data_IF_887197740902
#
_entry.id   IF_887197740902
#
_cell.length_a   1.000
_cell.length_b   1.000
_cell.length_c   1.000
_cell.angle_alpha   90.00
_cell.angle_beta   90.00
_cell.angle_gamma   90.00
#
_symmetry.space_group_name_H-M   'P 1'
#
loop_
_entity.id
_entity.type
_entity.pdbx_description
1 polymer ?
#
# COMPACT_ATOMS: atom_id res chain seq x y z
N UNK A 1 17.58 -24.52 15.06
CA UNK A 1 16.58 -25.50 14.50
C UNK A 1 16.69 -25.24 12.90
N UNK A 2 17.62 -26.42 12.11
CA UNK A 2 17.36 -26.56 10.93
C UNK A 2 16.23 -26.49 10.38
N UNK A 3 15.81 -25.56 9.69
CA UNK A 3 14.66 -25.59 9.07
C UNK A 3 14.67 -26.21 7.30
N UNK A 4 16.07 -26.32 6.95
CA UNK A 4 15.43 -26.98 5.81
C UNK A 4 15.59 -29.08 6.01
N UNK A 5 14.41 -29.41 5.51
CA UNK A 5 14.64 -31.05 5.41
C UNK A 5 15.87 -31.28 4.73
N UNK A 6 16.49 -32.24 5.13
CA UNK A 6 17.48 -32.98 4.52
C UNK A 6 17.29 -33.48 2.85
N UNK A 7 16.24 -33.89 2.49
CA UNK A 7 15.67 -33.73 1.08
C UNK A 7 15.54 -32.67 0.39
N UNK A 8 16.17 -31.74 0.81
CA UNK A 8 16.03 -30.26 0.02
C UNK A 8 17.65 -29.85 0.06
N UNK A 9 18.27 -30.52 0.55
CA UNK A 9 19.80 -30.31 0.56
C UNK A 9 20.86 -30.33 -0.53
N UNK A 10 21.39 -29.20 -0.92
CA UNK A 10 22.27 -28.95 -1.88
C UNK A 10 21.17 -28.32 -3.36
N UNK A 11 19.95 -28.10 -2.79
CA UNK A 11 19.20 -27.52 -4.34
C UNK A 11 18.78 -25.93 -3.54
N UNK A 12 17.87 -24.94 -4.61
CA UNK A 12 17.94 -23.93 -4.07
C UNK A 12 16.68 -23.79 -3.71
N UNK A 13 16.48 -23.39 -2.52
CA UNK A 13 15.53 -22.95 -1.63
C UNK A 13 14.53 -21.90 -1.85
N UNK A 14 13.49 -21.57 -1.98
CA UNK A 14 12.98 -20.25 -1.66
C UNK A 14 11.55 -20.57 -0.37
N UNK A 15 11.97 -19.60 0.81
CA UNK A 15 10.87 -19.76 1.58
C UNK A 15 10.37 -18.25 1.04
N UNK A 16 8.32 -18.90 0.98
CA UNK A 16 7.47 -18.10 0.49
C UNK A 16 6.95 -17.66 1.94
N UNK A 17 6.92 -16.19 2.55
CA UNK A 17 6.24 -15.71 3.79
C UNK A 17 5.24 -15.07 3.44
N UNK A 18 3.68 -15.55 3.69
CA UNK A 18 2.52 -14.77 3.79
C UNK A 18 2.40 -14.17 4.92
N UNK A 19 1.79 -13.45 5.71
CA UNK A 19 1.55 -12.90 6.84
C UNK A 19 0.40 -12.39 6.57
N UNK A 20 -0.86 -12.65 6.54
CA UNK A 20 -2.36 -12.43 6.52
C UNK A 20 -2.48 -12.00 8.02
N UNK A 21 -1.96 -11.99 9.00
CA UNK A 21 -2.47 -12.59 10.41
C UNK A 21 -1.90 -11.03 10.95
N UNK A 22 -2.64 -10.22 11.01
CA UNK A 22 -2.35 -9.14 12.14
C UNK A 22 -2.52 -9.74 13.35
N UNK A 23 -1.23 -9.22 14.20
CA UNK A 23 -1.25 -10.26 15.70
C UNK A 23 -0.92 -11.57 15.57
N UNK A 24 0.49 -12.03 15.56
CA UNK A 24 0.53 -13.19 15.89
C UNK A 24 -0.25 -13.24 17.28
N UNK A 25 -0.65 -14.81 17.46
CA UNK A 25 -1.51 -14.79 18.28
C UNK A 25 -0.52 -14.93 20.11
N UNK A 26 -0.79 -13.88 21.07
CA UNK A 26 0.65 -13.65 21.99
C UNK A 26 0.67 -15.26 22.76
N UNK A 27 2.30 -15.24 22.62
CA UNK A 27 2.64 -16.22 22.69
C UNK A 27 3.71 -16.94 21.14
N UNK A 28 3.56 -16.57 19.59
CA UNK A 28 4.33 -16.72 18.79
C UNK A 28 5.35 -15.40 18.70
N UNK A 29 6.79 -15.90 18.57
CA UNK A 29 8.09 -14.77 18.49
C UNK A 29 7.05 -13.76 17.27
N UNK A 30 8.00 -12.92 17.37
CA UNK A 30 7.18 -11.61 17.11
C UNK A 30 8.03 -11.75 14.98
N UNK A 31 7.62 -11.29 13.95
CA UNK A 31 7.58 -11.48 12.49
C UNK A 31 9.13 -11.21 12.67
N UNK A 32 9.96 -10.29 13.24
CA UNK A 32 11.60 -10.15 13.44
C UNK A 32 12.57 -11.21 14.03
N UNK A 33 11.67 -12.00 15.06
CA UNK A 33 12.43 -13.10 15.84
C UNK A 33 11.82 -14.26 14.64
N UNK A 34 11.12 -13.98 13.50
CA UNK A 34 11.18 -15.23 12.57
C UNK A 34 12.26 -14.97 11.21
N UNK A 35 12.45 -13.63 11.05
CA UNK A 35 13.77 -13.42 10.29
C UNK A 35 14.81 -13.28 10.44
N UNK A 36 14.77 -13.50 11.96
CA UNK A 36 16.65 -13.68 12.78
C UNK A 36 16.77 -15.34 12.46
N UNK A 37 15.61 -15.45 13.14
CA UNK A 37 16.31 -17.10 12.81
C UNK A 37 16.04 -17.91 11.37
N UNK A 38 15.54 -16.97 10.57
CA UNK A 38 15.48 -17.39 9.18
C UNK A 38 16.90 -17.56 8.72
N UNK A 39 17.87 -16.18 8.91
CA UNK A 39 18.86 -15.25 8.40
C UNK A 39 20.12 -16.36 9.17
N UNK A 40 19.81 -16.67 10.55
CA UNK A 40 20.58 -18.01 10.51
C UNK A 40 20.51 -18.78 9.90
N UNK A 41 19.73 -19.44 9.03
CA UNK A 41 19.79 -20.41 7.96
C UNK A 41 20.00 -19.91 6.69
N UNK A 42 19.95 -18.61 6.34
CA UNK A 42 20.73 -18.13 4.83
C UNK A 42 21.74 -18.61 5.43
N UNK A 43 22.36 -17.85 6.31
CA UNK A 43 23.53 -18.19 6.46
C UNK A 43 24.56 -19.23 6.38
N UNK A 44 23.87 -20.30 6.97
CA UNK A 44 24.65 -21.49 6.96
C UNK A 44 24.21 -22.39 5.21
N UNK A 45 23.05 -22.13 4.67
CA UNK A 45 22.87 -22.75 3.02
C UNK A 45 22.63 -21.53 2.20
N UNK A 46 23.61 -21.35 1.66
CA UNK A 46 23.48 -20.51 0.37
C UNK A 46 22.67 -20.22 -0.22
N UNK A 47 21.71 -21.76 -0.48
CA UNK A 47 21.05 -22.17 -1.54
C UNK A 47 19.61 -22.08 -0.61
N UNK A 48 19.30 -21.18 0.34
CA UNK A 48 18.00 -20.63 0.80
C UNK A 48 17.98 -19.19 0.73
N UNK A 49 16.78 -18.98 0.09
CA UNK A 49 16.41 -17.22 0.24
C UNK A 49 14.69 -17.36 0.78
N UNK A 50 14.75 -15.91 1.49
CA UNK A 50 13.36 -16.28 1.99
C UNK A 50 12.69 -14.53 1.27
N UNK A 51 11.39 -15.01 1.30
CA UNK A 51 11.01 -14.01 -0.12
C UNK A 51 9.45 -13.41 0.65
N UNK A 52 9.16 -12.37 0.80
CA UNK A 52 9.46 -11.42 0.70
C UNK A 52 10.63 -10.60 1.67
N UNK A 53 11.60 -10.11 1.32
CA UNK A 53 12.47 -9.42 2.51
C UNK A 53 12.15 -8.80 3.63
N UNK A 54 12.68 -9.05 4.82
CA UNK A 54 12.52 -8.48 6.10
C UNK A 54 12.13 -6.76 5.89
N UNK A 55 12.69 -6.09 5.31
CA UNK A 55 12.72 -5.14 4.70
C UNK A 55 11.45 -4.51 3.78
N UNK A 56 11.31 -5.51 2.99
CA UNK A 56 9.81 -5.14 2.40
C UNK A 56 8.92 -5.73 3.19
N UNK A 57 8.74 -6.71 4.13
CA UNK A 57 7.33 -6.65 5.16
C UNK A 57 7.83 -5.93 6.00
N UNK A 58 8.59 -4.95 6.37
CA UNK A 58 8.39 -4.20 7.49
C UNK A 58 7.67 -2.66 6.54
N UNK A 59 7.76 -2.49 4.98
CA UNK A 59 7.83 -1.65 4.44
C UNK A 59 5.92 -1.47 4.06
N UNK A 60 5.92 -2.71 3.90
CA UNK A 60 4.02 -3.61 3.48
C UNK A 60 3.76 -3.10 5.12
N UNK A 61 3.88 -3.86 6.78
CA UNK A 61 3.44 -3.51 7.42
C UNK A 61 3.03 -1.95 7.78
N UNK A 62 3.94 -1.29 7.92
CA UNK A 62 4.01 0.18 7.74
C UNK A 62 3.75 1.35 6.91
N UNK A 63 2.56 1.53 6.72
CA UNK A 63 1.83 2.63 5.86
C UNK A 63 2.79 3.52 5.56
N UNK A 64 3.68 4.53 6.42
CA UNK A 64 4.57 5.56 6.39
C UNK A 64 5.64 5.18 5.45
N UNK A 65 6.20 4.43 5.31
CA UNK A 65 7.31 4.14 4.06
C UNK A 65 6.18 4.69 2.91
N UNK A 66 4.82 3.50 2.41
CA UNK A 66 4.77 3.49 1.21
C UNK A 66 4.00 5.09 1.04
N UNK A 67 3.40 5.47 2.21
CA UNK A 67 2.85 6.76 1.57
C UNK A 67 3.72 7.91 1.37
N UNK A 68 5.23 7.92 1.55
CA UNK A 68 6.35 8.77 1.48
C UNK A 68 7.06 8.30 0.33
N UNK A 69 6.96 7.21 -0.10
CA UNK A 69 6.80 6.80 -2.02
C UNK A 69 5.80 7.35 -2.76
N UNK A 70 4.65 7.19 -2.81
CA UNK A 70 3.44 8.10 -3.15
C UNK A 70 3.81 9.48 -3.22
N UNK A 71 4.09 10.08 -2.05
CA UNK A 71 4.31 11.50 -2.10
C UNK A 71 5.61 12.03 -3.17
N UNK A 72 6.74 11.49 -3.19
CA UNK A 72 7.84 11.58 -3.99
C UNK A 72 6.90 11.28 -5.56
N UNK A 73 6.15 9.85 -5.40
CA UNK A 73 6.08 9.90 -6.88
C UNK A 73 5.28 11.07 -7.51
N UNK A 74 4.44 11.34 -6.71
CA UNK A 74 3.25 12.30 -7.28
C UNK A 74 3.96 13.89 -7.30
N UNK A 75 4.86 14.05 -6.90
CA UNK A 75 5.73 15.54 -6.41
C UNK A 75 6.38 15.37 -7.84
N UNK A 76 6.83 14.40 -8.11
CA UNK A 76 7.68 14.30 -9.81
C UNK A 76 6.84 14.14 -10.78
N UNK A 77 5.85 13.87 -11.03
CA UNK A 77 4.76 13.33 -11.77
C UNK A 77 4.47 14.48 -12.36
N UNK A 78 3.99 14.33 -13.93
CA UNK A 78 3.16 15.64 -14.12
C UNK A 78 1.93 15.13 -14.41
N UNK A 79 1.25 16.67 -14.44
CA UNK A 79 -0.25 16.62 -14.97
C UNK A 79 -1.07 15.91 -13.79
N UNK A 80 -2.17 14.96 -14.51
CA UNK A 80 -2.80 14.12 -14.05
C UNK A 80 -2.22 12.91 -12.89
N UNK A 81 -1.30 13.03 -12.75
CA UNK A 81 -0.42 11.89 -11.91
C UNK A 81 0.21 12.49 -10.52
N UNK A 82 0.08 14.35 -10.44
CA UNK A 82 0.76 14.79 -9.69
C UNK A 82 -0.08 14.94 -8.40
N UNK A 83 -1.42 14.37 -8.57
CA UNK A 83 -2.26 15.18 -7.17
C UNK A 83 -1.91 13.89 -5.67
N UNK A 84 -1.73 14.09 -4.42
CA UNK A 84 -1.54 13.69 -3.27
C UNK A 84 -1.87 14.52 -2.32
N UNK A 85 -3.20 14.10 -1.47
CA UNK A 85 -3.51 14.93 -0.16
C UNK A 85 -2.23 14.95 0.43
N UNK A 86 -2.40 15.78 1.40
CA UNK A 86 -1.01 15.96 2.11
C UNK A 86 -0.64 15.49 3.31
N UNK A 87 0.74 14.87 3.24
CA UNK A 87 1.19 14.22 4.73
C UNK A 87 1.55 14.67 5.45
N UNK A 88 1.10 14.64 7.12
CA UNK A 88 2.58 15.12 8.26
C UNK A 88 2.70 14.04 9.14
N UNK A 89 4.13 13.65 9.35
CA UNK A 89 4.11 12.36 9.67
C UNK A 89 4.78 13.02 11.43
N UNK A 90 4.75 13.94 11.84
CA UNK A 90 4.87 14.43 12.70
C UNK A 90 6.20 14.82 13.25
N UNK A 91 6.99 14.85 12.27
CA UNK A 91 8.40 15.18 12.44
C UNK A 91 8.85 16.67 12.70
N UNK A 92 8.39 17.39 12.29
CA UNK A 92 8.71 18.54 12.14
C UNK A 92 7.22 19.85 12.41
N UNK A 93 7.49 20.76 11.73
CA UNK A 93 6.37 21.85 12.29
C UNK A 93 4.96 21.14 11.37
N UNK A 94 3.61 21.35 11.71
CA UNK A 94 3.14 21.11 10.60
C UNK A 94 2.58 21.77 9.63
N UNK A 95 2.53 21.13 8.36
CA UNK A 95 2.17 22.00 7.18
C UNK A 95 1.05 21.49 6.68
N UNK A 96 0.26 20.89 7.13
CA UNK A 96 -1.27 20.61 6.19
C UNK A 96 -1.83 22.16 7.01
N UNK A 97 -2.48 22.56 5.89
CA UNK A 97 -3.39 23.45 5.82
C UNK A 97 -4.81 23.36 6.95
N UNK A 98 -5.39 24.94 7.24
CA UNK A 98 -7.09 24.21 7.16
C UNK A 98 -7.50 24.10 6.28
N UNK A 99 -7.90 22.98 5.94
CA UNK A 99 -8.74 22.48 4.98
C UNK A 99 -10.28 22.78 5.11
N UNK A 100 -11.29 22.73 4.21
CA UNK A 100 -12.07 23.48 3.90
C UNK A 100 -12.92 22.89 4.89
N UNK A 101 -13.23 22.12 6.24
CA UNK A 101 -14.00 21.33 6.93
C UNK A 101 -13.43 21.12 8.82
N UNK A 102 -11.59 22.00 8.33
CA UNK A 102 -11.37 22.16 9.63
C UNK A 102 -10.57 20.43 9.76
N UNK A 103 -10.84 19.39 9.46
CA UNK A 103 -10.64 18.23 9.45
C UNK A 103 -9.73 17.64 8.91
N UNK A 104 -8.90 16.73 9.57
CA UNK A 104 -7.57 15.85 9.07
C UNK A 104 -8.13 14.45 9.56
N UNK A 105 -7.45 13.44 8.66
CA UNK A 105 -7.69 11.96 8.70
C UNK A 105 -6.30 11.63 9.76
N UNK A 106 -6.49 11.32 10.80
CA UNK A 106 -5.31 10.55 11.48
C UNK A 106 -5.28 9.03 11.48
N UNK A 107 -4.00 8.65 11.57
CA UNK A 107 -3.69 6.87 10.45
C UNK A 107 -2.29 6.51 11.36
N UNK A 108 -2.94 5.28 12.25
CA UNK A 108 -1.88 4.40 12.99
C UNK A 108 -1.15 3.72 11.69
N UNK A 109 -0.01 4.36 11.56
CA UNK A 109 1.25 3.37 10.90
C UNK A 109 1.09 1.74 10.71
N UNK A 110 0.07 1.13 11.43
CA UNK A 110 0.11 -0.15 11.19
C UNK A 110 -1.74 -0.56 11.83
N UNK A 111 -2.20 -1.33 10.21
CA UNK A 111 -3.45 -1.21 10.57
C UNK A 111 -4.23 -1.94 9.37
N UNK A 112 -5.57 -2.94 9.51
CA UNK A 112 -5.76 -3.73 8.50
C UNK A 112 -7.58 -2.95 8.46
N UNK A 113 -7.88 -2.82 7.59
CA UNK A 113 -9.61 -2.65 7.30
C UNK A 113 -10.20 -1.26 7.56
N UNK A 114 -8.68 -0.53 7.22
CA UNK A 114 -9.82 1.01 8.12
C UNK A 114 -9.69 0.97 9.93
N UNK A 115 -8.92 0.49 9.94
CA UNK A 115 -9.03 -0.07 11.98
C UNK A 115 -7.90 1.24 12.38
N UNK A 116 -8.54 1.54 13.07
CA UNK A 116 -7.79 2.63 13.58
C UNK A 116 -7.35 4.00 12.48
N UNK A 117 -8.17 4.15 11.67
CA UNK A 117 -8.38 5.28 10.71
C UNK A 117 -9.28 6.17 10.98
N UNK A 118 -9.46 7.31 11.62
CA UNK A 118 -10.29 8.52 11.70
C UNK A 118 -10.53 9.77 11.59
N UNK A 119 -11.18 10.68 10.97
CA UNK A 119 -11.16 11.77 11.12
C UNK A 119 -11.17 12.78 12.43
N UNK A 120 -10.89 13.70 12.29
CA UNK A 120 -10.65 14.81 13.48
C UNK A 120 -10.40 16.04 13.60
N UNK A 121 -10.84 16.98 14.24
CA UNK A 121 -10.12 18.47 14.20
C UNK A 121 -8.72 18.48 14.22
N UNK A 122 -8.09 19.45 13.34
CA UNK A 122 -7.09 19.61 12.86
C UNK A 122 -6.39 19.95 14.37
N UNK A 123 -6.35 20.52 15.52
CA UNK A 123 -5.85 20.73 16.38
C UNK A 123 -5.71 19.28 17.49
N UNK A 124 -6.92 18.22 17.68
CA UNK A 124 -6.69 17.55 17.97
C UNK A 124 -5.67 16.64 16.86
N UNK A 125 -5.83 16.04 15.88
CA UNK A 125 -4.97 15.38 15.62
C UNK A 125 -3.34 15.75 15.54
N UNK A 126 -3.14 17.20 15.29
CA UNK A 126 -1.66 17.84 15.88
C UNK A 126 -1.04 17.05 17.24
N UNK A 127 -1.84 17.63 17.88
CA UNK A 127 -1.61 17.22 19.63
C UNK A 127 -1.71 15.11 19.65
N UNK A 128 -1.74 14.76 18.91
CA UNK A 128 -1.99 13.56 19.04
C UNK A 128 -1.01 12.64 17.75
N UNK A 129 -0.56 13.48 17.06
CA UNK A 129 0.37 12.64 15.88
C UNK A 129 1.80 14.00 16.74
N UNK A 130 1.89 14.53 17.53
CA UNK A 130 2.87 15.29 18.14
C UNK A 130 3.87 15.92 17.44
N UNK A 131 2.76 16.68 16.83
CA UNK A 131 3.54 17.84 15.67
C UNK A 131 4.12 18.72 16.31
N UNK A 132 5.70 19.06 16.22
CA UNK A 132 6.26 20.32 15.93
C UNK A 132 5.72 21.73 16.39
N UNK A 133 5.32 22.75 17.45
CA UNK A 133 4.72 23.87 16.98
C UNK A 133 5.80 24.60 16.64
N UNK A 134 5.57 25.21 15.61
CA UNK A 134 6.63 26.19 14.96
C UNK A 134 7.30 27.12 16.24
N UNK A 135 8.21 27.58 15.97
CA UNK A 135 9.28 28.14 16.68
C UNK A 135 8.81 29.54 17.68
N UNK A 136 8.02 29.44 17.57
CA UNK A 136 7.14 31.21 18.41
C UNK A 136 7.23 31.04 20.11
N UNK A 137 7.28 29.90 20.21
CA UNK A 137 7.05 29.93 22.21
C UNK A 137 8.18 28.58 22.65
N UNK A 138 9.08 29.31 22.74
CA UNK A 138 10.52 28.27 23.55
C UNK A 138 10.20 29.07 24.69
N UNK A 139 9.71 29.22 25.58
CA UNK A 139 10.01 29.44 27.05
C UNK A 139 9.71 28.56 28.39
N UNK A 140 10.51 27.33 28.29
CA UNK A 140 10.66 26.32 28.84
C UNK A 140 11.52 25.09 28.45
N UNK A 141 12.44 25.12 29.35
CA UNK A 141 13.34 24.11 29.42
C UNK A 141 12.06 22.35 29.05
N UNK A 142 11.82 21.95 27.96
CA UNK A 142 11.08 20.61 27.86
C UNK A 142 12.58 19.86 26.97
N UNK A 143 12.34 18.52 28.49
CA UNK A 143 13.39 17.25 28.24
C UNK A 143 13.12 16.59 26.91
N UNK A 144 13.85 16.17 26.00
CA UNK A 144 14.14 15.35 24.64
C UNK A 144 12.62 14.75 24.70
N UNK A 145 11.66 14.35 24.31
CA UNK A 145 10.58 13.72 24.00
C UNK A 145 10.99 12.23 23.66
N UNK A 146 11.56 11.17 24.87
CA UNK A 146 12.11 10.01 24.59
C UNK A 146 11.35 9.09 23.43
N UNK A 147 11.69 8.49 22.89
CA UNK A 147 10.79 7.77 21.38
C UNK A 147 10.31 6.94 22.17
N UNK A 148 8.88 7.20 22.28
CA UNK A 148 8.13 6.17 23.04
C UNK A 148 8.26 4.98 22.13
N UNK A 149 8.58 3.82 22.59
CA UNK A 149 8.77 2.70 22.15
C UNK A 149 7.71 2.98 20.81
N UNK A 150 7.97 1.96 19.79
CA UNK A 150 7.11 1.95 18.94
C UNK A 150 6.77 0.27 18.59
N UNK A 151 5.69 0.10 19.15
CA UNK A 151 4.81 -1.41 18.71
C UNK A 151 3.92 -1.24 18.95
N UNK A 152 2.98 -2.51 18.35
CA UNK A 152 1.49 -2.81 18.54
C UNK A 152 0.94 -1.87 19.23
N UNK A 153 1.01 -1.74 20.74
CA UNK A 153 0.08 -1.13 21.91
C UNK A 153 0.90 0.60 21.96
N UNK A 154 1.25 0.76 21.26
CA UNK A 154 2.18 2.16 20.75
C UNK A 154 2.20 2.72 19.41
N UNK A 155 1.49 2.89 18.31
CA UNK A 155 1.82 2.97 17.21
C UNK A 155 2.13 4.59 16.98
N UNK A 156 3.00 4.46 15.89
CA UNK A 156 3.22 5.92 14.94
C UNK A 156 2.27 5.58 14.56
N UNK A 157 1.48 7.31 14.58
CA UNK A 157 0.49 8.14 14.08
C UNK A 157 1.00 9.42 12.63
N UNK A 158 0.25 9.22 11.94
CA UNK A 158 0.39 10.35 10.84
C UNK A 158 -0.93 11.10 11.10
N UNK A 159 -0.92 11.75 10.04
CA UNK A 159 -2.41 12.66 10.12
C UNK A 159 -1.73 13.39 8.50
N UNK A 160 -3.35 13.35 7.41
CA UNK A 160 -3.47 13.63 6.37
C UNK A 160 -4.78 14.73 5.93
N UNK A 161 -4.52 15.41 4.98
CA UNK A 161 -5.48 15.78 4.43
C UNK A 161 -6.47 15.13 4.29
N UNK A 162 -8.22 15.67 5.00
CA UNK A 162 -9.37 15.25 4.55
C UNK A 162 -9.96 15.19 3.28
N UNK A 163 -10.42 14.37 2.92
CA UNK A 163 -10.69 14.30 1.32
C UNK A 163 -11.95 13.58 1.39
N UNK A 164 -12.99 15.08 1.17
CA UNK A 164 -14.52 13.86 0.97
C UNK A 164 -14.53 13.07 0.56
N UNK A 165 -14.27 13.66 -0.82
CA UNK A 165 -14.93 12.15 -1.95
C UNK A 165 -14.72 10.57 -1.38
N UNK A 166 -13.62 10.58 -0.23
CA UNK A 166 -13.91 9.04 0.21
C UNK A 166 -15.03 8.53 0.52
N UNK A 167 -15.77 9.44 1.62
CA UNK A 167 -17.14 9.22 2.32
C UNK A 167 -18.10 9.40 1.06
N UNK A 168 -18.23 10.17 0.16
CA UNK A 168 -19.15 10.60 -0.75
C UNK A 168 -19.19 9.27 -1.79
N UNK A 169 -18.03 8.82 -2.60
CA UNK A 169 -17.60 8.08 -3.53
C UNK A 169 -16.90 6.93 -3.11
N UNK A 170 -16.34 6.32 -2.31
CA UNK A 170 -15.31 5.33 -1.91
C UNK A 170 -14.18 5.49 -2.64
N UNK A 171 -13.94 3.97 -2.55
CA UNK A 171 -12.16 3.98 -3.57
C UNK A 171 -12.70 2.89 -4.74
N UNK A 172 -11.74 3.32 -5.76
CA UNK A 172 -11.63 1.81 -6.42
C UNK A 172 -9.98 1.39 -6.12
N UNK A 173 -10.26 0.19 -6.53
CA UNK A 173 -9.58 -0.86 -6.23
C UNK A 173 -9.05 -1.64 -7.03
N UNK A 174 -7.59 -1.04 -7.63
CA UNK A 174 -7.05 -1.76 -9.22
C UNK A 174 -5.86 -2.96 -9.10
N UNK A 175 -5.90 -3.81 -9.44
CA UNK A 175 -5.45 -4.75 -9.23
C UNK A 175 -4.24 -5.20 -10.59
N UNK A 176 -3.08 -5.15 -10.54
CA UNK A 176 -2.17 -5.13 -11.45
C UNK A 176 -1.13 -6.21 -11.49
N UNK A 177 -1.07 -6.92 -12.00
CA UNK A 177 -0.28 -7.64 -12.93
C UNK A 177 0.97 -7.57 -13.52
N UNK A 178 2.10 -7.90 -12.95
CA UNK A 178 3.46 -7.30 -13.67
C UNK A 178 3.72 -7.51 -15.04
N UNK A 179 4.19 -7.05 -16.04
CA UNK A 179 4.24 -7.08 -17.42
C UNK A 179 5.50 -8.27 -17.43
N UNK A 180 5.42 -9.13 -18.82
CA UNK A 180 6.59 -10.04 -19.17
C UNK A 180 7.82 -9.21 -19.29
N UNK A 181 7.82 -8.29 -19.87
CA UNK A 181 8.52 -7.69 -20.40
C UNK A 181 8.77 -6.12 -19.47
N UNK A 182 9.48 -6.09 -19.51
CA UNK A 182 10.16 -4.54 -18.43
C UNK A 182 9.79 -3.35 -18.82
N UNK A 183 9.57 -3.48 -20.06
CA UNK A 183 9.40 -1.79 -21.62
C UNK A 183 7.62 -2.09 -21.51
N UNK A 184 7.07 -2.92 -20.97
CA UNK A 184 5.28 -2.87 -20.77
C UNK A 184 4.97 -2.31 -19.74
N UNK A 185 3.41 -1.84 -20.38
CA UNK A 185 3.06 -1.00 -18.63
C UNK A 185 2.36 -2.74 -17.87
N UNK A 186 1.99 -2.36 -17.03
CA UNK A 186 1.35 -3.94 -16.28
C UNK A 186 -0.05 -3.64 -16.50
N UNK A 187 -0.08 -5.44 -16.63
CA UNK A 187 -1.90 -5.33 -17.10
C UNK A 187 -2.93 -5.46 -15.85
N UNK A 188 -3.92 -4.71 -16.11
CA UNK A 188 -5.09 -4.08 -14.82
C UNK A 188 -5.37 -5.93 -15.44
N UNK A 189 -5.83 -6.09 -14.17
CA UNK A 189 -6.49 -7.60 -14.15
C UNK A 189 -7.68 -7.53 -14.29
N UNK A 190 -8.18 -6.53 -12.77
CA UNK A 190 -9.37 -5.87 -12.81
C UNK A 190 -9.44 -4.61 -12.13
N UNK A 191 -10.36 -3.86 -12.03
CA UNK A 191 -10.44 -3.10 -11.01
C UNK A 191 -12.08 -3.13 -10.81
N UNK A 192 -12.24 -3.03 -9.37
CA UNK A 192 -13.07 -2.69 -8.35
C UNK A 192 -13.45 -1.40 -7.87
N UNK A 193 -14.64 -1.29 -7.71
CA UNK A 193 -15.32 -0.08 -6.91
C UNK A 193 -15.56 -0.77 -5.03
N UNK A 194 -15.29 -0.19 -3.94
CA UNK A 194 -15.29 -0.39 -2.74
C UNK A 194 -16.14 0.74 -2.34
N UNK A 195 -17.13 0.55 -1.13
CA UNK A 195 -17.59 1.50 -0.60
C UNK A 195 -18.34 1.25 0.97
N UNK A 196 -18.10 1.86 1.94
CA UNK A 196 -19.02 1.23 3.33
C UNK A 196 -20.05 1.42 2.85
N UNK A 197 -21.18 0.48 3.20
CA UNK A 197 -22.34 0.73 3.46
C UNK A 197 -22.92 1.27 4.57
N UNK A 198 -24.18 2.10 4.93
CA UNK A 198 -24.87 2.13 5.95
C UNK A 198 -25.11 1.36 7.71
N UNK A 199 -24.58 -0.11 7.06
CA UNK A 199 -24.51 -1.10 8.24
C UNK A 199 -22.88 -1.29 8.94
N UNK A 200 -22.11 -0.18 8.11
CA UNK A 200 -20.36 -0.55 7.98
C UNK A 200 -20.43 -1.62 7.28
N UNK A 201 -20.66 -2.55 6.38
CA UNK A 201 -20.30 -3.51 5.60
C UNK A 201 -19.53 -2.73 4.29
N UNK A 202 -18.20 -3.40 4.35
CA UNK A 202 -17.62 -3.23 2.80
C UNK A 202 -18.37 -3.86 1.52
N UNK A 203 -19.17 -2.53 0.73
CA UNK A 203 -19.57 -3.34 -0.54
C UNK A 203 -18.59 -3.53 -1.69
N UNK A 204 -18.28 -4.38 -2.36
CA UNK A 204 -17.30 -4.49 -3.31
C UNK A 204 -17.64 -4.84 -4.62
N UNK A 205 -17.04 -4.48 -6.00
CA UNK A 205 -17.81 -4.84 -7.12
C UNK A 205 -16.57 -4.63 -8.16
N UNK A 206 -17.17 -4.96 -9.38
CA UNK A 206 -16.16 -4.64 -10.51
C UNK A 206 -16.60 -3.39 -10.81
N UNK A 207 -15.60 -2.57 -11.48
CA UNK A 207 -15.92 -0.92 -11.67
C UNK A 207 -17.34 -1.01 -13.29
N UNK A 208 -18.03 -0.23 -13.12
CA UNK A 208 -19.16 -0.01 -14.36
C UNK A 208 -18.45 1.72 -14.57
N UNK A 209 -19.04 2.02 -15.84
CA UNK A 209 -18.84 2.93 -16.72
C UNK A 209 -19.63 4.39 -16.18
N UNK A 210 -21.03 3.77 -15.27
CA UNK A 210 -21.83 4.38 -14.38
C UNK A 210 -21.25 4.95 -13.09
N UNK A 211 -20.15 4.44 -12.64
CA UNK A 211 -19.11 4.91 -11.24
C UNK A 211 -18.67 6.04 -11.57
N UNK A 212 -18.40 6.78 -13.05
CA UNK A 212 -17.78 7.87 -13.28
C UNK A 212 -18.45 8.96 -13.37
N UNK A 213 -19.77 8.64 -12.74
CA UNK A 213 -20.78 9.96 -13.52
C UNK A 213 -20.42 11.25 -13.04
N UNK A 214 -19.70 11.67 -12.40
CA UNK A 214 -19.02 12.92 -11.93
C UNK A 214 -18.33 13.85 -12.72
N UNK A 215 -17.29 12.82 -13.66
CA UNK A 215 -16.65 12.97 -14.47
C UNK A 215 -17.41 13.69 -15.86
N UNK A 216 -18.71 13.20 -16.38
CA UNK A 216 -19.52 13.88 -17.13
C UNK A 216 -21.06 12.81 -17.25
N UNK A 217 -22.04 13.84 -18.63
CA UNK A 217 -23.03 12.83 -18.56
C UNK A 217 -22.95 11.72 -19.60
N UNK A 218 -22.47 12.38 -20.75
CA UNK A 218 -21.85 11.46 -21.89
C UNK A 218 -21.38 9.93 -21.06
N UNK A 219 -21.74 9.02 -22.38
CA UNK A 219 -20.73 7.68 -21.88
C UNK A 219 -18.80 7.73 -22.27
N UNK A 220 -19.07 8.74 -23.04
CA UNK A 220 -17.62 9.03 -23.60
C UNK A 220 -17.08 9.98 -22.55
N UNK A 221 -17.09 10.66 -22.18
CA UNK A 221 -16.43 11.08 -20.98
C UNK A 221 -16.34 10.31 -19.55
N UNK A 222 -17.56 9.70 -18.83
CA UNK A 222 -16.96 8.34 -18.54
C UNK A 222 -16.02 7.45 -18.73
N UNK A 223 -16.16 7.08 -19.74
CA UNK A 223 -15.07 6.15 -20.30
C UNK A 223 -13.81 6.34 -20.12
N UNK A 224 -13.29 8.17 -20.86
CA UNK A 224 -12.27 8.54 -20.79
C UNK A 224 -11.52 8.30 -19.51
N UNK A 225 -12.78 9.11 -18.04
CA UNK A 225 -12.53 9.06 -17.03
C UNK A 225 -11.99 7.58 -16.27
N UNK A 226 -12.64 6.38 -16.69
CA UNK A 226 -12.30 5.20 -16.54
C UNK A 226 -11.16 4.48 -16.93
N UNK A 227 -10.75 4.98 -18.38
CA UNK A 227 -9.48 5.08 -19.10
C UNK A 227 -8.02 5.89 -18.34
N UNK A 228 -8.28 6.81 -17.87
CA UNK A 228 -7.42 7.62 -16.92
C UNK A 228 -7.11 7.15 -15.72
N UNK A 229 -8.28 6.21 -15.11
CA UNK A 229 -7.96 5.09 -13.82
C UNK A 229 -7.03 4.74 -13.92
N UNK A 230 -6.99 3.32 -15.22
CA UNK A 230 -6.10 2.89 -15.37
C UNK A 230 -4.73 3.37 -15.47
N UNK A 231 -4.70 4.28 -16.58
CA UNK A 231 -3.41 4.97 -16.93
C UNK A 231 -2.59 5.26 -15.59
N UNK A 232 -3.42 6.19 -14.45
CA UNK A 232 -3.07 6.59 -13.53
C UNK A 232 -2.19 5.31 -12.26
N UNK A 233 -3.21 3.70 -12.28
CA UNK A 233 -2.53 2.83 -11.93
C UNK A 233 -1.48 2.69 -12.61
N UNK A 234 -0.86 2.05 -13.39
CA UNK A 234 -0.05 1.86 -13.97
C UNK A 234 1.29 2.54 -14.18
N UNK A 235 0.44 3.98 -14.42
CA UNK A 235 1.72 4.89 -14.02
C UNK A 235 2.77 5.12 -12.65
N UNK A 236 1.26 5.17 -11.60
CA UNK A 236 2.26 4.84 -10.03
C UNK A 236 2.91 3.07 -10.34
N UNK A 237 2.23 2.73 -10.42
CA UNK A 237 3.09 1.03 -10.27
C UNK A 237 4.35 1.27 -11.19
N UNK A 238 4.60 1.76 -12.55
CA UNK A 238 5.80 1.58 -12.83
C UNK A 238 6.62 2.51 -11.84
N UNK A 239 6.25 3.45 -11.54
CA UNK A 239 7.44 4.78 -10.40
C UNK A 239 7.43 4.07 -9.34
N UNK A 240 6.86 3.20 -8.89
CA UNK A 240 7.19 2.69 -7.52
C UNK A 240 8.62 1.24 -7.74
N UNK A 241 8.17 0.88 -9.06
CA UNK A 241 9.28 -0.55 -9.54
C UNK A 241 10.06 0.63 -9.96
N UNK A 242 10.37 1.65 -10.41
CA UNK A 242 11.87 2.09 -10.96
C UNK A 242 12.28 3.16 -9.67
N UNK A 243 11.59 3.00 -8.20
CA UNK A 243 12.90 3.70 -7.03
C UNK A 243 13.88 2.99 -7.10
N UNK A 244 14.95 3.55 -6.49
CA UNK A 244 16.39 3.30 -6.45
C UNK A 244 16.58 2.06 -4.98
N UNK A 245 14.80 1.99 -4.55
CA UNK A 245 14.82 0.53 -3.33
C UNK A 245 13.73 -0.13 -3.35
N UNK A 246 13.68 -0.07 -4.94
CA UNK A 246 12.53 -0.94 -5.17
C UNK A 246 12.86 -2.83 -5.03
N UNK A 247 13.83 -2.86 -5.17
CA UNK A 247 14.32 -3.78 -5.16
C UNK A 247 14.40 -4.86 -3.64
N UNK A 248 14.26 -3.67 -3.12
CA UNK A 248 14.82 -3.85 -0.88
C UNK A 248 12.74 -3.87 -0.50
N UNK A 249 12.09 -3.02 -0.77
CA UNK A 249 11.06 -2.75 -0.44
C UNK A 249 9.83 -3.12 -1.15
N UNK A 250 10.16 -3.60 -2.43
CA UNK A 250 8.92 -3.29 -3.79
C UNK A 250 9.54 -4.93 -4.49
N UNK A 251 9.86 -5.73 -4.01
CA UNK A 251 10.12 -6.80 -4.61
C UNK A 251 8.90 -7.60 -5.30
N UNK A 252 8.05 -7.70 -4.38
CA UNK A 252 6.76 -8.21 -4.33
C UNK A 252 6.10 -7.85 -5.62
N UNK A 253 6.28 -6.52 -5.88
CA UNK A 253 5.18 -6.08 -7.42
C UNK A 253 6.12 -6.36 -8.52
N UNK A 254 7.08 -7.40 -8.54
CA UNK A 254 7.67 -8.22 -10.00
C UNK A 254 6.58 -9.07 -10.01
N UNK A 255 5.06 -9.47 -9.59
CA UNK A 255 4.51 -10.34 -9.49
C UNK A 255 3.18 -9.29 -10.00
N UNK A 256 2.94 -8.62 -8.45
CA UNK A 256 1.32 -7.85 -8.57
C UNK A 256 1.25 -7.17 -7.46
N UNK A 257 0.13 -6.07 -7.73
CA UNK A 257 -0.31 -5.55 -6.81
C UNK A 257 -1.65 -5.03 -6.54
N UNK A 258 -2.15 -4.61 -5.20
CA UNK A 258 -3.11 -3.87 -5.76
C UNK A 258 -3.07 -2.09 -4.82
N UNK A 259 -3.45 -1.17 -5.50
CA UNK A 259 -3.62 0.23 -5.48
C UNK A 259 -5.04 0.39 -5.08
N UNK A 260 -5.00 0.97 -4.34
CA UNK A 260 -6.51 1.80 -3.66
C UNK A 260 -6.34 2.54 -3.64
N UNK A 261 -7.64 3.56 -4.56
CA UNK A 261 -7.46 5.04 -5.11
C UNK A 261 -8.32 5.84 -4.93
N UNK A 262 -8.24 7.04 -4.25
CA UNK A 262 -9.18 8.01 -4.46
C UNK A 262 -9.08 9.13 -5.68
N UNK A 263 -10.28 10.26 -5.07
CA UNK A 263 -10.61 11.10 -6.31
C UNK A 263 -10.40 12.32 -5.50
N UNK A 264 -9.81 13.25 -5.93
CA UNK A 264 -9.52 14.60 -5.53
C UNK A 264 -10.70 15.70 -5.18
N UNK A 265 -11.69 15.73 -6.56
CA UNK A 265 -13.24 15.97 -6.27
C UNK A 265 -13.98 15.28 -7.06
N UNK A 266 -15.32 15.41 -6.88
CA UNK A 266 -16.25 14.82 -7.84
C UNK A 266 -16.75 15.67 -8.74
N UNK A 267 -15.54 15.93 -9.93
CA UNK A 267 -15.71 17.21 -11.18
C UNK A 267 -14.66 16.23 -12.26
N UNK A 268 -15.65 16.41 -13.22
CA UNK A 268 -14.59 16.31 -14.50
C UNK A 268 -12.93 16.57 -14.72
N UNK A 269 -12.26 17.50 -13.53
CA UNK A 269 -10.93 17.55 -13.19
C UNK A 269 -10.56 16.77 -11.88
N UNK A 270 -11.72 16.25 -11.38
CA UNK A 270 -11.14 15.54 -10.24
C UNK A 270 -9.69 14.60 -10.63
N UNK A 271 -8.70 14.55 -9.95
CA UNK A 271 -7.45 13.93 -10.08
C UNK A 271 -7.74 12.46 -9.27
N UNK A 272 -6.98 11.47 -10.03
CA UNK A 272 -6.51 9.71 -9.03
C UNK A 272 -5.40 10.20 -8.09
N UNK A 273 -5.14 9.74 -6.68
CA UNK A 273 -4.49 9.55 -5.82
C UNK A 273 -4.52 8.22 -5.19
N UNK A 274 -3.54 7.40 -5.05
CA UNK A 274 -3.14 6.01 -4.33
C UNK A 274 -3.10 6.20 -2.89
N UNK A 275 -3.81 5.71 -2.17
CA UNK A 275 -4.35 5.28 -0.54
C UNK A 275 -3.52 4.93 0.10
N UNK A 276 -3.46 3.39 -0.60
CA UNK A 276 -2.58 2.45 0.08
C UNK A 276 -2.60 1.42 -1.21
N UNK A 277 -0.99 1.03 -0.74
CA UNK A 277 -0.48 0.16 -2.32
C UNK A 277 -0.42 -1.49 -0.97
N UNK A 278 -1.46 -2.49 -1.72
CA UNK A 278 -1.50 -3.97 -1.12
C UNK A 278 -0.54 -5.19 -2.09
N UNK A 279 0.51 -5.63 -1.60
CA UNK A 279 1.37 -6.79 -2.32
C UNK A 279 0.59 -7.77 -2.56
N UNK A 280 0.95 -8.74 -3.43
CA UNK A 280 0.04 -9.76 -4.59
C UNK A 280 -0.58 -10.32 -3.09
N UNK A 281 0.45 -10.87 -2.30
CA UNK A 281 0.13 -12.03 -1.76
C UNK A 281 -0.85 -12.03 -0.45
N UNK A 282 -1.21 -10.27 -0.62
CA UNK A 282 -2.46 -10.01 0.53
C UNK A 282 -3.60 -9.19 0.08
N UNK A 283 -3.81 -8.98 -2.02
CA UNK A 283 -4.47 -8.44 -2.83
C UNK A 283 -5.46 -9.01 -2.99
N UNK A 284 -5.70 -10.57 -3.15
CA UNK A 284 -6.51 -11.15 -3.50
C UNK A 284 -7.95 -11.52 -2.56
N UNK A 285 -8.32 -10.74 -1.65
CA UNK A 285 -9.27 -10.42 -0.71
C UNK A 285 -10.30 -10.20 -0.88
N UNK A 286 -10.80 -9.24 -2.82
CA UNK A 286 -11.75 -9.00 -3.45
C UNK A 286 -12.39 -9.81 -4.38
N UNK A 287 -11.72 -11.19 -4.31
CA UNK A 287 -12.04 -11.98 -5.76
C UNK A 287 -13.28 -12.41 -5.79
N UNK A 288 -13.57 -12.41 -4.34
CA UNK A 288 -14.86 -13.05 -4.14
C UNK A 288 -16.12 -12.23 -4.59
N UNK A 289 -16.09 -11.16 -4.10
CA UNK A 289 -16.73 -9.69 -4.49
C UNK A 289 -16.93 -9.59 -5.64
N UNK A 290 -16.14 -9.16 -6.29
CA UNK A 290 -15.33 -8.70 -7.64
C UNK A 290 -15.74 -9.66 -9.06
N UNK A 291 -15.22 -10.98 -8.92
CA UNK A 291 -15.45 -11.63 -9.95
C UNK A 291 -16.40 -12.80 -10.03
N UNK A 292 -16.56 -12.83 -11.60
CA UNK A 292 -18.11 -14.51 -11.48
C UNK A 292 -16.94 -15.18 -10.98
N UNK A 293 -17.83 -16.57 -10.09
CA UNK A 293 -17.19 -17.98 -10.32
C UNK A 293 -16.44 -18.48 -11.20
N UNK A 294 -15.56 -18.62 -11.09
CA UNK A 294 -14.78 -19.76 -9.74
C UNK A 294 -13.76 -18.21 -9.02
N UNK A 295 -13.79 -17.36 -9.71
CA UNK A 295 -13.77 -15.63 -9.05
C UNK A 295 -11.62 -15.81 -9.22
N UNK A 296 -11.64 -16.74 -9.90
CA UNK A 296 -10.02 -17.07 -10.09
C UNK A 296 -8.85 -16.23 -10.68
N UNK A 297 -9.70 -15.16 -11.94
CA UNK A 297 -8.99 -14.68 -12.49
C UNK A 297 -7.55 -13.59 -11.69
N UNK A 298 -7.93 -13.22 -10.44
CA UNK A 298 -6.57 -12.62 -9.93
C UNK A 298 -5.46 -13.54 -9.03
N UNK A 299 -5.75 -14.82 -8.65
CA UNK A 299 -4.82 -15.70 -8.39
C UNK A 299 -4.05 -16.38 -9.44
N UNK A 300 -5.17 -16.51 -10.42
CA UNK A 300 -4.50 -17.16 -11.48
C UNK A 300 -3.39 -15.81 -12.38
N UNK A 301 -3.37 -15.20 -12.49
CA UNK A 301 -2.58 -13.83 -13.04
C UNK A 301 -1.73 -14.03 -12.20
N UNK A 302 -1.41 -13.98 -10.53
CA UNK A 302 -0.72 -13.77 -9.86
C UNK A 302 0.40 -15.08 -9.61
N UNK A 303 -0.26 -16.31 -9.67
CA UNK A 303 -0.09 -17.62 -9.79
C UNK A 303 1.05 -17.70 -10.77
N UNK A 304 0.53 -17.33 -12.18
CA UNK A 304 1.24 -17.13 -13.18
C UNK A 304 2.62 -16.37 -13.47
N UNK A 305 2.52 -15.30 -12.94
CA UNK A 305 3.56 -13.95 -12.66
C UNK A 305 4.53 -14.71 -11.62
N UNK A 306 4.18 -14.85 -10.58
CA UNK A 306 5.28 -15.84 -9.15
C UNK A 306 5.45 -16.43 -9.90
N UNK A 307 5.08 -17.79 -10.86
CA UNK A 307 5.82 -18.58 -11.31
C UNK A 307 7.12 -18.41 -12.44
N UNK A 308 6.73 -17.58 -13.20
CA UNK A 308 7.40 -16.75 -13.70
C UNK A 308 8.84 -16.38 -13.69
N UNK A 309 8.31 -15.08 -12.16
CA UNK A 309 9.27 -14.45 -11.43
C UNK A 309 10.26 -15.82 -10.60
N UNK A 310 10.27 -16.47 -9.98
CA UNK A 310 11.15 -17.68 -9.78
C UNK A 310 11.80 -18.50 -10.66
N UNK A 311 11.09 -18.82 -11.79
CA UNK A 311 12.00 -19.29 -13.30
C UNK A 311 13.16 -18.31 -13.58
N UNK A 312 12.76 -16.80 -13.37
CA UNK A 312 14.11 -15.98 -13.99
C UNK A 312 14.97 -15.78 -12.49
N UNK A 313 14.39 -15.47 -11.56
CA UNK A 313 15.45 -15.74 -10.14
C UNK A 313 16.45 -17.25 -10.55
N UNK A 314 15.90 -18.21 -10.63
CA UNK A 314 16.90 -19.63 -10.75
C UNK A 314 17.61 -19.47 -11.64
N UNK A 315 17.43 -18.95 -13.12
CA UNK A 315 18.15 -19.12 -14.10
C UNK A 315 19.23 -17.98 -13.61
N UNK A 316 19.10 -16.67 -12.65
CA UNK A 316 20.15 -15.91 -13.01
C UNK A 316 21.09 -16.67 -11.46
N UNK A 317 20.85 -17.06 -11.27
CA UNK A 317 21.55 -17.93 -9.94
C UNK A 317 22.51 -18.84 -10.39
N UNK A 318 22.42 -19.67 -11.59
CA UNK A 318 23.18 -20.90 -12.45
C UNK A 318 24.06 -20.15 -13.27
N UNK A 319 24.05 -18.78 -13.65
CA UNK A 319 25.42 -18.08 -14.47
C UNK A 319 26.24 -17.51 -13.14
#
# INVERSE_FOLDING_TARGET
MDLIPESLAGKPVLVVLSTTLDDAPSGRGSIEELYAALQLNVMRHRQLRVYPSLAEMRQDRYKIGDIRALDIIAQESPGEFAFRPKTCFGCSPCELGIDVDGQNVVKRSHSCGGNGVRTCPKSEAQKEVGCQRSKRQKTGTSAPIKPLGIGPNNPLLLHQEYIPTFEELGEFRVFLCAPDDPQEDAEVIVAAFTKFGNDGMMMAREIRTSDFVWAGQDKKARSAKETQLHRFAQHVYSQLCKRHDAHERYESLKIGVRLDIGVSELSPNGLFFVNEVTRWHSADFFSRDVLSYPCLRICEKYGVSFATYIAKLWCQARD
#
